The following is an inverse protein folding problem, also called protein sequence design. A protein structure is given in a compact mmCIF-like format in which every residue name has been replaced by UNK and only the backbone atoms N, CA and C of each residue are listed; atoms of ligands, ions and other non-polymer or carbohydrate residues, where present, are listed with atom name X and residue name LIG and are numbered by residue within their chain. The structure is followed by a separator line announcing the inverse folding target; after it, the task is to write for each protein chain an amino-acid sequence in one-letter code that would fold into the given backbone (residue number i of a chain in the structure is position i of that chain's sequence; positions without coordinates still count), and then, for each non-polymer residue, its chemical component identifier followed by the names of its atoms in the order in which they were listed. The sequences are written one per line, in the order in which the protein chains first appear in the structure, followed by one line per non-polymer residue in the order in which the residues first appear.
data_IF_402661041609
#
_entry.id   IF_402661041609
#
_cell.length_a   1.000
_cell.length_b   1.000
_cell.length_c   1.000
_cell.angle_alpha   90.00
_cell.angle_beta   90.00
_cell.angle_gamma   90.00
#
_symmetry.space_group_name_H-M   'P 1'
#
loop_
_entity.id
_entity.type
_entity.pdbx_description
1 polymer ?
#
# COMPACT_ATOMS: atom_id res chain seq x y z
N UNK A 1 5.91 -5.83 8.20
CA UNK A 1 4.61 -5.23 8.24
C UNK A 1 4.60 -4.17 9.41
N UNK A 2 4.33 -2.40 8.92
CA UNK A 2 4.54 -1.26 10.06
C UNK A 2 3.27 -0.15 9.05
N UNK A 3 3.50 0.54 10.56
CA UNK A 3 2.16 1.41 10.91
C UNK A 3 2.80 2.68 10.23
N UNK A 4 2.12 3.62 9.77
CA UNK A 4 2.45 5.15 9.39
C UNK A 4 1.26 6.03 9.97
N UNK A 5 0.98 7.08 10.73
CA UNK A 5 0.26 7.57 11.22
C UNK A 5 -0.21 8.90 9.98
N UNK A 6 -0.78 8.43 8.76
CA UNK A 6 -1.18 9.33 7.32
C UNK A 6 -1.90 8.44 6.63
N UNK A 7 -2.45 9.65 5.92
CA UNK A 7 -3.06 9.21 4.82
C UNK A 7 -2.04 8.58 3.95
N UNK A 8 -2.13 7.67 3.16
CA UNK A 8 -1.60 7.35 1.91
C UNK A 8 -1.86 6.81 0.24
N UNK A 9 -1.89 7.74 -0.52
CA UNK A 9 -1.96 7.27 -1.71
C UNK A 9 -1.08 6.29 -2.71
N UNK A 10 -0.92 5.21 -2.94
CA UNK A 10 -0.25 4.56 -3.41
C UNK A 10 -0.63 3.86 -4.41
N UNK A 11 0.01 4.14 -5.75
CA UNK A 11 -0.37 3.26 -7.36
C UNK A 11 0.56 2.68 -7.35
N UNK A 12 0.19 1.08 -7.54
CA UNK A 12 1.37 0.28 -8.63
C UNK A 12 1.67 0.53 -9.90
N UNK A 13 2.49 1.32 -10.19
CA UNK A 13 3.39 1.66 -12.05
C UNK A 13 3.26 0.41 -12.56
N UNK A 14 4.12 -0.74 -12.05
CA UNK A 14 4.88 -1.51 -12.73
C UNK A 14 5.37 -2.71 -11.87
N UNK A 15 4.90 -3.98 -12.13
CA UNK A 15 5.18 -5.41 -11.34
C UNK A 15 3.89 -6.05 -10.97
N UNK A 16 4.24 -6.87 -9.84
CA UNK A 16 2.63 -7.38 -9.52
C UNK A 16 3.11 -7.68 -7.87
N UNK A 17 2.39 -7.17 -6.97
CA UNK A 17 2.61 -6.82 -5.53
C UNK A 17 1.24 -7.00 -4.85
N UNK A 18 1.16 -7.63 -3.59
CA UNK A 18 0.42 -8.42 -2.93
C UNK A 18 0.26 -6.82 -1.83
N UNK A 19 -0.59 -6.43 -1.33
CA UNK A 19 -1.06 -5.81 -0.07
C UNK A 19 -1.20 -6.92 1.46
N UNK A 20 -0.66 -6.69 2.42
CA UNK A 20 -0.78 -7.94 3.93
C UNK A 20 -1.10 -6.72 4.55
N UNK A 21 -2.61 -6.80 4.84
CA UNK A 21 -3.20 -6.49 6.19
C UNK A 21 -3.33 -7.06 7.62
N UNK A 22 -3.56 -6.99 8.79
CA UNK A 22 -3.58 -7.54 9.69
C UNK A 22 -5.14 -8.74 9.26
N UNK A 23 -6.15 -7.87 8.61
CA UNK A 23 -7.52 -9.21 8.39
C UNK A 23 -7.11 -9.98 6.98
N UNK A 24 -5.82 -10.00 6.36
CA UNK A 24 -5.72 -10.57 5.02
C UNK A 24 -4.90 -9.63 3.49
N UNK A 25 -5.18 -10.77 2.58
CA UNK A 25 -3.95 -10.56 1.91
C UNK A 25 -4.67 -9.99 0.73
N UNK A 26 -4.68 -9.37 -0.09
CA UNK A 26 -4.73 -8.94 -1.67
C UNK A 26 -3.70 -8.78 -2.50
N UNK A 27 -4.42 -9.10 -3.76
CA UNK A 27 -3.39 -9.04 -5.46
C UNK A 27 -2.84 -7.64 -5.66
N UNK A 28 -2.57 -6.53 -5.47
CA UNK A 28 -2.49 -5.31 -6.62
C UNK A 28 -1.68 -5.36 -7.98
N UNK A 29 -2.30 -4.22 -9.18
CA UNK A 29 -2.64 -4.67 -10.31
C UNK A 29 -1.51 -2.93 -10.63
N UNK A 30 -0.98 -2.95 -12.27
CA UNK A 30 -0.71 -1.89 -12.55
C UNK A 30 -1.56 -0.90 -12.72
N UNK A 31 -1.72 0.12 -12.25
CA UNK A 31 -2.89 1.29 -12.25
C UNK A 31 -4.22 1.17 -11.50
N UNK A 32 -3.59 0.43 -10.71
CA UNK A 32 -4.38 0.32 -9.35
C UNK A 32 -4.07 1.07 -8.21
N UNK A 33 -4.68 1.59 -7.23
CA UNK A 33 -4.56 2.75 -6.36
C UNK A 33 -4.95 1.83 -4.75
N UNK A 34 -4.49 2.26 -3.89
CA UNK A 34 -4.22 1.60 -2.65
C UNK A 34 -4.95 3.20 -1.48
N UNK A 35 -5.23 3.33 -0.92
CA UNK A 35 -5.85 4.16 -0.02
C UNK A 35 -5.54 3.84 1.03
N UNK A 36 -4.22 3.73 1.74
CA UNK A 36 -4.18 3.83 3.04
C UNK A 36 -4.73 4.40 3.91
N UNK A 37 -5.19 4.48 5.50
CA UNK A 37 -5.63 4.95 5.87
C UNK A 37 -4.80 4.65 7.35
N UNK A 38 -3.83 4.83 7.39
CA UNK A 38 -2.58 4.23 8.37
C UNK A 38 -3.38 3.16 9.32
N UNK A 39 -3.18 1.90 8.72
CA UNK A 39 -3.44 0.61 8.68
C UNK A 39 -1.88 0.20 8.93
N UNK A 40 -1.55 -0.94 9.73
CA UNK A 40 -0.31 -1.97 9.71
C UNK A 40 -0.74 -2.84 8.27
N UNK A 41 0.40 -2.23 7.99
CA UNK A 41 1.02 -3.20 6.63
C UNK A 41 2.02 -3.77 5.89
N UNK A 42 1.93 -4.90 5.04
CA UNK A 42 3.69 -5.00 4.17
C UNK A 42 3.51 -4.69 2.77
N UNK A 43 4.10 -4.97 1.69
CA UNK A 43 4.18 -5.17 0.62
C UNK A 43 4.91 -6.61 0.20
N UNK A 44 4.29 -7.51 -0.69
CA UNK A 44 5.08 -8.43 -1.59
C UNK A 44 4.97 -8.45 -2.52
N UNK A 45 6.45 -8.28 -3.82
CA UNK A 45 6.43 -8.28 -4.48
C UNK A 45 6.99 -9.93 -5.52
N UNK A 46 6.11 -9.97 -6.28
CA UNK A 46 6.33 -11.76 -6.95
C UNK A 46 6.72 -11.19 -8.54
N UNK A 47 7.43 -12.46 -9.02
CA UNK A 47 8.32 -12.86 -10.04
C UNK A 47 9.05 -11.66 -10.63
N UNK A 48 9.61 -10.87 -9.28
CA UNK A 48 10.36 -9.33 -10.18
C UNK A 48 9.99 -8.41 -8.90
N UNK A 49 11.01 -7.17 -9.70
CA UNK A 49 10.62 -5.93 -8.92
C UNK A 49 9.52 -5.38 -8.87
N UNK A 50 8.94 -4.53 -7.78
CA UNK A 50 7.67 -3.45 -8.42
C UNK A 50 7.67 -1.79 -7.82
N UNK A 51 7.18 -1.45 -8.72
CA UNK A 51 7.41 0.02 -8.94
C UNK A 51 6.45 0.77 -8.12
N UNK A 52 6.41 1.30 -6.82
CA UNK A 52 4.82 1.84 -6.70
C UNK A 52 5.54 3.86 -6.49
N UNK A 53 4.47 4.60 -6.46
CA UNK A 53 4.42 5.80 -6.53
C UNK A 53 3.41 5.84 -5.23
N UNK A 54 4.26 6.41 -4.02
CA UNK A 54 3.81 6.53 -2.72
C UNK A 54 3.59 8.23 -2.66
N UNK A 55 2.31 8.95 -2.14
CA UNK A 55 2.31 10.24 -1.64
C UNK A 55 1.75 9.53 0.03
N UNK A 56 2.10 10.35 0.72
CA UNK A 56 2.19 10.17 2.00
C UNK A 56 1.22 11.63 2.36
N UNK A 57 0.58 11.42 3.06
CA UNK A 57 -0.40 12.98 3.75
C UNK A 57 -0.31 12.86 5.57
N UNK A 58 -0.06 13.69 5.88
CA UNK A 58 0.03 13.98 6.99
C UNK A 58 -1.15 14.73 7.45
N UNK A 59 -1.89 14.00 8.16
CA UNK A 59 -3.11 14.47 8.90
C UNK A 59 -3.64 13.57 10.05
N UNK A 60 -4.56 14.41 11.23
CA UNK A 60 -5.03 13.15 11.75
C UNK A 60 -6.33 12.43 11.44
N UNK A 61 -5.60 11.08 12.11
CA UNK A 61 -6.88 10.13 11.37
C UNK A 61 -7.84 10.00 12.08
N UNK A 62 -9.21 10.34 11.51
CA UNK A 62 -9.85 9.58 12.20
C UNK A 62 -10.26 8.57 12.69
N UNK A 63 -10.79 8.29 13.89
CA UNK A 63 -10.81 7.09 15.10
C UNK A 63 -12.19 6.69 14.35
#
# INVERSE_FOLDING_TARGET
MHETHSIDVICLLQGDVSLILDGGETRIKPGQVVIQRGTNHAWVAHGGPALLLAVLIDRPLAG
#
